data_IF_100972219330
#
_entry.id   IF_100972219330
#
_cell.length_a   1.000
_cell.length_b   1.000
_cell.length_c   1.000
_cell.angle_alpha   90.00
_cell.angle_beta   90.00
_cell.angle_gamma   90.00
#
_symmetry.space_group_name_H-M   'P 1'
#
loop_
_entity.id
_entity.type
_entity.pdbx_description
1 polymer ?
#
# COMPACT_ATOMS: atom_id res chain seq x y z
N UNK A 1 20.76 0.74 -5.34
CA UNK A 1 19.71 1.57 -4.88
C UNK A 1 19.12 0.66 -3.84
N UNK A 2 18.95 1.07 -2.73
CA UNK A 2 18.53 0.56 -1.24
C UNK A 2 16.81 1.25 -1.63
N UNK A 3 16.55 0.20 -0.89
CA UNK A 3 14.70 0.01 -0.84
C UNK A 3 14.49 -0.43 0.80
N UNK A 4 13.51 0.85 1.53
CA UNK A 4 13.09 1.19 2.51
C UNK A 4 11.59 0.71 2.33
N UNK A 5 11.47 -0.74 2.92
CA UNK A 5 9.94 -0.92 2.69
C UNK A 5 9.33 -0.43 4.30
N UNK A 6 7.88 0.46 4.05
CA UNK A 6 7.29 0.21 5.46
C UNK A 6 5.66 -0.11 5.33
N UNK A 7 5.47 -1.02 6.88
CA UNK A 7 4.60 -1.72 6.52
C UNK A 7 3.26 -1.05 7.63
N UNK A 8 2.35 -0.14 7.20
CA UNK A 8 1.22 0.56 8.55
C UNK A 8 0.85 -0.63 8.89
N UNK A 9 0.41 -1.01 10.07
CA UNK A 9 0.01 -2.09 10.71
C UNK A 9 -1.07 -1.74 12.40
N UNK A 10 -1.78 -2.80 12.06
CA UNK A 10 -2.81 -2.60 12.77
C UNK A 10 -3.96 -3.96 13.37
N UNK A 11 -3.18 -4.94 14.26
CA UNK A 11 -4.23 -5.99 14.36
C UNK A 11 -4.16 -7.18 13.00
N UNK A 12 -3.15 -7.44 12.79
CA UNK A 12 -2.75 -7.90 11.13
C UNK A 12 -1.93 -9.40 12.13
N UNK A 13 -2.35 -9.54 13.15
CA UNK A 13 -1.69 -11.12 13.29
C UNK A 13 -1.58 -12.15 12.54
N UNK A 14 -3.06 -12.51 11.71
CA UNK A 14 -2.95 -13.44 10.57
C UNK A 14 -2.24 -13.16 9.36
N UNK A 15 -1.90 -11.60 8.81
CA UNK A 15 -1.23 -11.39 7.81
C UNK A 15 -0.50 -11.23 7.88
N UNK A 16 0.61 -10.55 8.73
CA UNK A 16 1.78 -9.66 9.10
C UNK A 16 3.01 -10.60 8.60
N UNK A 17 3.26 -11.77 9.11
CA UNK A 17 4.02 -12.65 9.01
C UNK A 17 4.21 -13.35 7.29
N UNK A 18 3.21 -13.86 6.94
CA UNK A 18 3.32 -13.64 5.63
C UNK A 18 3.75 -12.50 4.63
N UNK A 19 3.18 -11.25 4.85
CA UNK A 19 3.83 -10.41 4.17
C UNK A 19 5.35 -10.15 4.56
N UNK A 20 5.81 -10.11 5.76
CA UNK A 20 7.47 -10.02 5.58
C UNK A 20 8.27 -10.86 5.05
N UNK A 21 7.75 -12.32 5.04
CA UNK A 21 8.69 -13.33 4.70
C UNK A 21 8.42 -13.43 3.05
N UNK A 22 7.26 -12.68 2.30
CA UNK A 22 7.42 -12.38 1.15
C UNK A 22 8.74 -10.88 0.58
N UNK A 23 8.45 -10.08 1.80
CA UNK A 23 9.88 -9.23 1.60
C UNK A 23 11.11 -9.92 1.46
N UNK A 24 11.33 -11.06 2.82
CA UNK A 24 12.37 -11.16 2.79
C UNK A 24 13.11 -12.50 1.61
N UNK A 25 12.51 -12.77 0.84
CA UNK A 25 12.43 -13.25 -0.56
C UNK A 25 13.29 -12.78 -1.21
N UNK A 26 13.27 -11.11 -1.12
CA UNK A 26 13.73 -10.34 -2.18
C UNK A 26 15.41 -10.30 -2.17
N UNK A 27 16.00 -9.85 -2.91
CA UNK A 27 17.23 -9.79 -2.83
C UNK A 27 17.82 -8.37 -3.47
N UNK A 28 19.00 -8.04 -2.99
CA UNK A 28 19.72 -6.82 -2.72
C UNK A 28 19.56 -5.75 -1.73
N UNK A 29 20.32 -4.67 -1.56
CA UNK A 29 19.97 -3.80 -0.14
C UNK A 29 18.57 -3.40 0.08
N UNK A 30 18.25 -3.54 1.54
CA UNK A 30 16.95 -3.29 1.89
C UNK A 30 16.54 -3.09 3.68
N UNK A 31 16.07 -2.51 4.09
CA UNK A 31 15.65 -2.41 4.96
C UNK A 31 13.57 -2.21 5.05
N UNK A 32 13.60 -3.29 6.26
CA UNK A 32 11.85 -3.18 6.81
C UNK A 32 11.52 -2.20 8.12
N UNK A 33 10.65 -1.32 8.17
CA UNK A 33 10.10 -0.83 9.16
C UNK A 33 8.50 -1.02 9.20
N UNK A 34 8.08 -1.73 10.26
CA UNK A 34 6.38 -1.90 10.42
C UNK A 34 6.28 -0.70 11.46
N UNK A 35 5.41 -0.04 11.31
CA UNK A 35 4.40 1.00 11.33
C UNK A 35 3.52 0.45 12.27
N UNK A 36 3.39 0.31 13.86
CA UNK A 36 2.07 0.09 14.67
C UNK A 36 1.25 1.10 15.04
N UNK A 37 0.04 0.70 14.48
CA UNK A 37 -0.94 2.03 15.32
C UNK A 37 -1.93 1.54 16.50
N UNK A 38 -1.10 0.74 17.71
CA UNK A 38 -1.55 0.67 18.22
C UNK A 38 -2.06 -1.14 18.57
N UNK A 39 -1.45 -2.23 18.08
CA UNK A 39 -1.99 -3.21 17.55
C UNK A 39 -2.36 -3.90 19.28
N UNK A 40 -3.19 -4.78 19.34
CA UNK A 40 -3.73 -5.39 20.98
C UNK A 40 -3.41 -6.43 20.80
N UNK A 41 -3.07 -7.14 19.55
CA UNK A 41 -3.04 -8.60 19.06
C UNK A 41 -1.68 -8.95 19.11
N UNK A 42 -0.97 -10.41 18.62
CA UNK A 42 -0.13 -10.65 18.61
C UNK A 42 1.28 -9.74 17.33
N UNK A 43 0.84 -8.59 16.65
CA UNK A 43 1.10 -8.49 15.62
C UNK A 43 2.28 -7.87 15.65
N UNK A 44 2.66 -7.29 16.61
CA UNK A 44 4.15 -6.78 16.99
C UNK A 44 5.27 -7.60 17.60
N UNK A 45 4.59 -9.06 18.04
CA UNK A 45 5.61 -9.53 18.61
C UNK A 45 6.08 -10.59 17.10
N UNK A 46 4.74 -10.80 16.62
CA UNK A 46 5.05 -11.49 15.09
C UNK A 46 6.10 -10.66 14.29
N UNK A 47 5.71 -8.94 14.09
CA UNK A 47 6.44 -8.68 12.96
C UNK A 47 8.08 -8.10 13.50
N UNK A 48 8.08 -8.39 14.85
CA UNK A 48 9.70 -7.97 15.92
C UNK A 48 10.62 -8.96 15.07
N UNK A 49 10.11 -10.13 14.94
CA UNK A 49 11.46 -11.80 14.45
C UNK A 49 11.15 -11.06 13.14
N UNK A 50 11.58 -10.38 12.15
CA UNK A 50 11.73 -9.60 10.78
C UNK A 50 12.07 -8.53 10.13
N UNK A 51 11.64 -7.54 11.39
CA UNK A 51 11.65 -6.41 11.02
C UNK A 51 11.75 -5.33 12.11
N UNK A 52 12.25 -3.95 11.69
CA UNK A 52 12.30 -2.93 12.95
C UNK A 52 10.96 -2.49 12.87
N UNK A 53 10.48 -2.72 14.47
CA UNK A 53 8.80 -2.14 14.89
C UNK A 53 9.10 -0.65 14.87
N UNK A 54 7.97 0.37 14.72
CA UNK A 54 7.88 1.63 15.41
C UNK A 54 7.01 1.43 15.59
N UNK A 55 6.82 2.06 17.02
CA UNK A 55 5.30 2.89 17.40
C UNK A 55 4.62 4.31 16.61
N UNK A 56 3.40 4.41 16.23
CA UNK A 56 2.70 5.21 15.82
C UNK A 56 1.38 5.70 16.46
N UNK A 57 1.14 6.84 15.90
CA UNK A 57 0.18 7.20 16.01
C UNK A 57 -1.18 6.59 15.13
N UNK A 58 -2.50 5.59 15.30
CA UNK A 58 -3.38 5.25 14.62
C UNK A 58 -3.73 6.10 13.30
N UNK A 59 -3.46 5.50 11.78
CA UNK A 59 -3.79 6.35 11.20
C UNK A 59 -3.21 5.73 9.89
N UNK A 60 -3.46 5.34 8.26
CA UNK A 60 -2.26 5.13 7.44
C UNK A 60 -1.33 5.97 6.86
N UNK A 61 -1.75 6.98 6.80
CA UNK A 61 -0.79 8.05 6.64
C UNK A 61 -0.02 8.35 7.23
N UNK A 62 0.04 8.61 8.50
CA UNK A 62 0.49 8.84 10.09
C UNK A 62 1.25 7.54 10.21
N UNK A 63 1.09 6.81 10.13
CA UNK A 63 1.95 5.02 10.19
C UNK A 63 3.11 5.40 9.11
N UNK A 64 2.85 5.93 7.62
CA UNK A 64 3.47 5.72 6.50
C UNK A 64 4.43 6.25 6.35
N UNK A 65 4.18 7.69 7.05
CA UNK A 65 5.02 9.03 7.39
C UNK A 65 6.05 8.95 8.24
N UNK A 66 5.31 7.97 9.45
CA UNK A 66 6.22 7.66 10.46
C UNK A 66 7.58 6.96 10.08
N UNK A 67 6.98 5.78 9.25
CA UNK A 67 7.92 4.82 8.91
C UNK A 67 8.92 5.86 7.58
N UNK A 68 8.63 6.25 6.91
CA UNK A 68 9.22 7.51 6.00
C UNK A 68 10.57 7.57 6.42
N UNK A 69 10.30 8.63 7.87
CA UNK A 69 11.22 9.30 8.39
C UNK A 69 12.36 8.80 8.61
N UNK A 70 12.31 7.77 9.32
CA UNK A 70 13.41 6.49 9.40
C UNK A 70 14.30 5.76 8.39
N UNK A 71 13.49 5.93 7.25
CA UNK A 71 14.30 5.11 5.99
C UNK A 71 15.45 5.82 5.91
N UNK A 72 16.58 5.10 5.44
CA UNK A 72 17.68 5.56 4.68
C UNK A 72 17.73 5.28 3.15
N UNK A 73 16.88 4.13 2.71
CA UNK A 73 16.78 4.22 1.26
C UNK A 73 16.42 4.58 0.35
N UNK A 74 17.00 4.82 -0.91
CA UNK A 74 17.00 5.90 -2.32
C UNK A 74 15.10 5.39 -2.74
N UNK A 75 14.54 4.44 -2.43
CA UNK A 75 13.07 4.07 -2.63
C UNK A 75 12.34 3.67 -1.57
N UNK A 76 11.48 4.69 -1.18
CA UNK A 76 10.49 4.00 -0.13
C UNK A 76 9.26 3.27 -1.23
N UNK A 77 9.40 1.81 -0.55
CA UNK A 77 7.86 0.98 -0.74
C UNK A 77 6.96 1.06 0.32
N UNK A 78 5.55 0.86 0.50
CA UNK A 78 4.82 1.81 0.95
C UNK A 78 4.05 0.38 0.62
N UNK A 79 3.81 -1.03 1.84
CA UNK A 79 3.23 -2.11 1.69
C UNK A 79 2.02 -2.34 2.86
N UNK A 80 0.99 -2.92 2.70
CA UNK A 80 -0.13 -3.35 3.62
C UNK A 80 0.20 -4.78 4.00
N UNK A 81 -0.08 -4.87 5.60
CA UNK A 81 0.06 -5.47 6.14
C UNK A 81 -0.14 -7.31 5.43
N UNK A 82 -1.00 -7.18 4.87
CA UNK A 82 -2.30 -8.02 4.70
C UNK A 82 -1.70 -8.14 2.83
N UNK A 83 -0.68 -7.72 2.47
CA UNK A 83 0.04 -7.95 1.24
C UNK A 83 1.21 -8.39 1.04
N UNK A 84 1.38 -9.43 -0.31
CA UNK A 84 2.51 -10.01 -0.64
C UNK A 84 2.92 -9.32 -1.86
N UNK A 85 4.59 -9.34 -1.80
CA UNK A 85 5.42 -9.22 -3.08
C UNK A 85 5.45 -10.80 -3.60
N UNK A 86 4.97 -10.45 -5.07
CA UNK A 86 6.22 -11.35 -5.93
C UNK A 86 7.75 -11.44 -5.99
N UNK A 87 8.03 -12.65 -6.42
CA UNK A 87 9.55 -12.93 -6.60
C UNK A 87 10.06 -11.71 -7.24
N UNK A 88 11.23 -11.32 -7.19
CA UNK A 88 11.96 -10.57 -8.35
C UNK A 88 11.57 -8.76 -8.10
N UNK A 89 10.11 -8.77 -6.91
CA UNK A 89 9.40 -7.31 -6.86
C UNK A 89 10.76 -6.14 -7.09
N UNK A 90 12.01 -6.32 -6.03
CA UNK A 90 12.89 -5.26 -5.92
C UNK A 90 13.70 -5.07 -6.80
N UNK A 91 14.26 -6.18 -7.83
CA UNK A 91 14.78 -6.56 -8.70
C UNK A 91 14.05 -5.36 -9.83
N UNK A 92 12.70 -5.73 -10.18
CA UNK A 92 11.88 -4.88 -11.16
C UNK A 92 11.64 -3.25 -10.76
N UNK A 93 11.99 -3.39 -9.81
CA UNK A 93 11.87 -1.78 -9.07
C UNK A 93 12.71 -0.63 -9.41
N UNK A 94 14.07 -1.86 -8.72
CA UNK A 94 15.48 -1.14 -9.92
C UNK A 94 16.12 -1.26 -10.58
N UNK A 95 15.63 -2.17 -11.67
CA UNK A 95 15.99 -2.57 -12.83
C UNK A 95 14.59 -1.07 -13.94
N UNK A 96 13.17 -0.40 -13.39
CA UNK A 96 12.51 0.16 -13.83
C UNK A 96 13.07 1.74 -13.25
N UNK A 97 13.20 2.22 -11.88
CA UNK A 97 13.90 3.14 -11.27
C UNK A 97 15.41 3.60 -11.66
N UNK A 98 16.33 3.06 -12.69
CA UNK A 98 17.14 3.20 -12.85
C UNK A 98 17.18 4.11 -14.35
N UNK A 99 17.96 5.12 -13.97
CA UNK A 99 17.33 6.23 -14.95
C UNK A 99 16.47 7.00 -14.55
N UNK A 100 16.26 8.84 -14.52
CA UNK A 100 15.95 9.72 -14.18
C UNK A 100 14.18 9.68 -14.75
N UNK A 101 13.66 8.95 -15.08
CA UNK A 101 12.63 9.30 -15.83
C UNK A 101 11.29 8.69 -15.41
N UNK A 102 12.02 7.95 -14.19
CA UNK A 102 10.54 7.54 -13.17
C UNK A 102 10.40 8.06 -12.16
N UNK A 103 9.41 8.50 -11.39
CA UNK A 103 9.29 8.92 -9.83
C UNK A 103 8.77 8.18 -9.16
N UNK A 104 8.18 7.02 -9.53
CA UNK A 104 8.16 6.53 -9.08
C UNK A 104 6.80 5.17 -9.54
N UNK A 105 6.31 4.50 -9.00
CA UNK A 105 5.13 3.60 -9.53
C UNK A 105 4.37 2.64 -8.20
N UNK A 106 3.64 1.51 -8.94
CA UNK A 106 3.09 0.48 -8.31
C UNK A 106 3.33 -0.95 -8.93
N UNK A 107 2.39 -1.88 -8.82
CA UNK A 107 2.22 -3.29 -8.70
C UNK A 107 1.30 -3.27 -9.44
N UNK A 108 0.69 -4.65 -10.02
CA UNK A 108 -1.37 -4.40 -10.64
C UNK A 108 -1.18 -5.80 -9.55
N UNK A 109 -2.57 -5.76 -9.11
CA UNK A 109 -2.80 -6.42 -7.80
C UNK A 109 -3.86 -7.30 -8.26
N UNK A 110 -3.69 -8.92 -7.16
CA UNK A 110 -4.62 -9.67 -7.17
C UNK A 110 -4.99 -10.41 -6.02
N UNK A 111 -5.74 -11.13 -5.95
CA UNK A 111 -6.55 -11.74 -4.60
C UNK A 111 -6.13 -12.95 -3.75
N UNK A 112 -6.17 -13.10 -2.91
CA UNK A 112 -5.52 -14.53 -2.20
C UNK A 112 -6.56 -15.65 -2.52
N UNK A 113 -7.51 -15.55 -3.00
CA UNK A 113 -9.13 -16.38 -3.27
C UNK A 113 -9.12 -16.72 -4.85
N UNK A 114 -9.66 -17.47 -5.28
CA UNK A 114 -10.30 -17.58 -6.63
C UNK A 114 -11.53 -17.17 -6.79
N UNK A 115 -11.82 -16.05 -7.20
CA UNK A 115 -13.47 -15.72 -7.63
C UNK A 115 -13.39 -14.99 -8.53
N UNK A 116 -14.29 -15.07 -9.37
CA UNK A 116 -14.24 -14.86 -10.51
C UNK A 116 -14.10 -13.23 -10.88
N UNK A 117 -14.80 -12.31 -10.22
CA UNK A 117 -15.75 -11.04 -9.82
C UNK A 117 -14.18 -10.28 -9.62
N UNK A 118 -13.07 -11.02 -8.85
CA UNK A 118 -11.86 -10.39 -8.00
C UNK A 118 -11.01 -10.82 -9.14
N UNK A 119 -10.88 -12.00 -9.90
CA UNK A 119 -9.85 -11.64 -11.33
C UNK A 119 -9.90 -11.18 -12.15
N UNK A 120 -11.46 -10.76 -12.44
CA UNK A 120 -11.64 -9.16 -13.26
C UNK A 120 -11.43 -8.05 -12.71
N UNK A 121 -11.33 -7.53 -11.74
CA UNK A 121 -10.46 -6.40 -11.01
C UNK A 121 -9.14 -6.67 -11.37
N UNK A 122 -8.33 -7.79 -10.96
CA UNK A 122 -6.84 -7.86 -10.86
C UNK A 122 -6.27 -8.05 -12.27
N UNK A 123 -7.58 -8.28 -13.18
CA UNK A 123 -7.18 -7.97 -14.75
C UNK A 123 -7.21 -6.30 -14.96
N UNK A 124 -8.26 -5.91 -15.16
CA UNK A 124 -8.18 -4.13 -15.12
C UNK A 124 -7.16 -3.54 -14.62
N UNK A 125 -6.63 -3.88 -13.21
CA UNK A 125 -5.38 -3.33 -12.84
C UNK A 125 -3.99 -3.53 -12.95
N UNK A 126 -4.35 -4.48 -14.18
CA UNK A 126 -2.87 -4.49 -15.16
C UNK A 126 -2.81 -3.69 -15.90
N UNK A 127 -3.86 -2.58 -16.48
CA UNK A 127 -3.88 -1.56 -17.33
C UNK A 127 -3.56 -0.38 -16.46
N UNK A 128 -2.62 0.75 -16.80
CA UNK A 128 -2.28 1.87 -15.42
C UNK A 128 -3.50 2.91 -15.78
N UNK A 129 -4.35 2.27 -15.81
CA UNK A 129 -6.16 3.47 -15.45
C UNK A 129 -5.53 4.54 -14.08
N UNK A 130 -6.25 5.39 -14.44
CA UNK A 130 -6.29 6.17 -13.21
C UNK A 130 -6.83 6.45 -12.18
N UNK A 131 -7.80 5.03 -12.51
CA UNK A 131 -9.13 4.79 -11.48
C UNK A 131 -9.03 4.03 -10.85
N UNK A 132 -7.82 2.90 -10.87
CA UNK A 132 -7.69 1.71 -9.86
C UNK A 132 -6.17 1.82 -9.43
N UNK A 133 -6.08 2.70 -8.61
CA UNK A 133 -4.79 2.61 -8.08
C UNK A 133 -4.50 2.92 -7.00
N UNK A 134 -4.68 2.02 -6.12
CA UNK A 134 -4.97 2.15 -4.59
C UNK A 134 -3.74 1.65 -4.14
N UNK A 135 -3.95 2.08 -1.69
CA UNK A 135 -2.43 1.54 -2.02
C UNK A 135 -2.29 0.09 -1.83
N UNK A 136 -3.19 -1.02 -1.43
CA UNK A 136 -2.69 -2.47 -1.54
C UNK A 136 -2.12 -2.59 -2.80
N UNK A 137 -1.91 -2.11 -3.58
CA UNK A 137 -1.10 -2.23 -4.90
C UNK A 137 0.38 -1.70 -4.76
N UNK A 138 1.21 -1.63 -3.62
CA UNK A 138 2.65 -1.46 -3.20
C UNK A 138 2.94 -0.27 -3.66
N UNK A 139 2.84 0.86 -2.89
CA UNK A 139 3.12 2.15 -3.70
C UNK A 139 4.67 2.64 -3.23
N UNK A 140 5.41 2.59 -4.51
CA UNK A 140 7.24 2.95 -4.51
C UNK A 140 7.62 4.23 -5.11
N UNK A 141 8.20 4.84 -4.52
CA UNK A 141 8.43 6.63 -4.92
C UNK A 141 10.30 6.73 -4.48
N UNK A 142 10.62 7.85 -5.20
CA UNK A 142 11.89 7.92 -4.70
C UNK A 142 11.82 8.47 -3.72
N UNK A 143 12.78 8.49 -2.68
CA UNK A 143 12.54 9.14 -1.55
C UNK A 143 12.57 10.76 -1.08
N UNK A 144 13.58 11.29 -2.17
CA UNK A 144 13.64 12.70 -2.88
C UNK A 144 11.96 12.91 -3.36
N UNK A 145 11.58 12.65 -3.77
CA UNK A 145 10.05 13.16 -4.21
C UNK A 145 9.08 12.83 -3.30
N UNK A 146 9.27 11.63 -2.40
CA UNK A 146 8.32 11.74 -1.15
C UNK A 146 8.37 13.00 -0.60
N UNK A 147 9.67 13.50 0.07
CA UNK A 147 9.90 14.85 1.09
C UNK A 147 9.47 15.83 -0.08
N UNK A 148 9.62 15.87 -1.11
CA UNK A 148 9.06 17.28 -2.30
C UNK A 148 7.76 17.47 -2.03
N UNK A 149 7.02 16.17 -1.93
CA UNK A 149 5.36 16.16 -1.72
C UNK A 149 5.43 16.37 -0.39
N UNK A 150 5.94 15.96 0.90
CA UNK A 150 5.71 16.33 2.42
C UNK A 150 5.02 15.05 2.65
N UNK A 151 5.29 13.80 2.05
CA UNK A 151 4.71 12.82 2.67
C UNK A 151 3.44 12.48 1.76
N UNK A 152 2.38 11.76 2.65
CA UNK A 152 1.00 11.63 2.98
C UNK A 152 0.33 12.52 3.58
N UNK A 153 -1.09 12.90 2.91
CA UNK A 153 -1.49 14.01 3.96
C UNK A 153 -2.19 13.06 4.97
N UNK A 154 -2.39 13.91 6.18
CA UNK A 154 -3.04 13.13 7.35
C UNK A 154 -4.65 13.32 6.93
N UNK A 155 -4.73 12.13 6.20
CA UNK A 155 -6.32 12.07 6.08
C UNK A 155 -6.83 10.72 6.46
N UNK A 156 -7.89 10.26 6.68
CA UNK A 156 -8.67 9.09 7.86
C UNK A 156 -8.65 8.01 6.49
N UNK A 157 -9.42 8.58 5.36
CA UNK A 157 -8.95 7.33 4.08
C UNK A 157 -8.69 8.30 2.65
N UNK A 158 -8.65 8.00 1.71
CA UNK A 158 -8.15 8.14 0.63
C UNK A 158 -6.74 8.66 0.10
N UNK A 159 -6.34 8.66 1.31
CA UNK A 159 -4.51 9.01 1.20
C UNK A 159 -3.40 8.62 0.47
N UNK A 160 -3.51 7.20 -0.09
CA UNK A 160 -2.80 6.63 -1.20
C UNK A 160 -3.66 7.50 -2.69
N UNK A 161 -4.56 7.28 -2.95
CA UNK A 161 -5.27 7.95 -3.97
C UNK A 161 -4.99 9.86 -3.98
N UNK A 162 -4.94 10.23 -2.87
CA UNK A 162 -4.62 11.40 -2.67
C UNK A 162 -2.54 11.98 -3.18
N UNK A 163 -2.07 11.25 -2.79
CA UNK A 163 -0.68 10.58 -2.93
C UNK A 163 -0.55 10.39 -4.23
N UNK A 164 -1.27 9.47 -4.85
CA UNK A 164 -0.51 8.87 -6.22
C UNK A 164 -1.07 9.89 -7.20
N UNK A 165 -2.16 10.75 -6.82
CA UNK A 165 -2.40 11.94 -7.69
C UNK A 165 -1.66 13.16 -7.42
N UNK A 166 -1.19 13.33 -6.33
CA UNK A 166 0.28 14.21 -6.50
C UNK A 166 1.59 13.81 -6.91
N UNK A 167 1.84 12.63 -7.00
CA UNK A 167 2.94 11.91 -7.27
C UNK A 167 3.18 12.18 -9.11
N UNK A 168 2.09 11.73 -9.47
CA UNK A 168 1.84 12.02 -11.27
C UNK A 168 1.86 12.83 -11.70
N UNK A 169 2.10 14.02 -10.83
CA UNK A 169 2.09 15.61 -11.17
C UNK A 169 3.91 15.37 -11.16
N UNK A 170 4.09 15.08 -10.64
CA UNK A 170 5.75 14.94 -9.85
C UNK A 170 6.85 14.14 -11.54
N UNK A 171 6.46 13.73 -12.23
CA UNK A 171 7.08 13.01 -13.31
C UNK A 171 5.99 11.64 -13.84
N UNK A 172 6.88 10.59 -14.55
CA UNK A 172 6.56 9.49 -14.61
C UNK A 172 6.25 8.37 -13.74
N UNK A 173 4.76 7.98 -13.35
CA UNK A 173 4.46 6.34 -12.36
C UNK A 173 4.65 5.68 -13.49
N UNK A 174 4.97 4.12 -12.93
CA UNK A 174 5.36 3.14 -14.02
C UNK A 174 4.38 2.34 -13.32
N UNK A 175 3.99 1.18 -13.60
CA UNK A 175 3.41 0.26 -13.26
C UNK A 175 4.36 -1.30 -13.36
N UNK A 176 4.47 -1.81 -12.21
CA UNK A 176 5.75 -3.29 -12.68
C UNK A 176 4.76 -4.42 -12.86
N UNK A 177 4.64 -5.00 -13.98
CA UNK A 177 4.24 -6.15 -14.73
C UNK A 177 4.30 -7.46 -13.68
N UNK A 178 4.10 -7.04 -12.42
CA UNK A 178 3.90 -8.30 -11.72
C UNK A 178 3.04 -7.83 -10.95
N UNK A 179 2.68 -9.19 -9.82
CA UNK A 179 1.55 -9.04 -9.33
C UNK A 179 1.62 -8.94 -7.54
N UNK A 180 1.13 -8.33 -6.93
CA UNK A 180 1.25 -7.89 -5.23
C UNK A 180 -0.14 -9.01 -5.26
N UNK A 181 -0.21 -10.09 -4.13
CA UNK A 181 -1.24 -10.96 -3.85
C UNK A 181 -1.38 -9.95 -2.31
N UNK A 182 -3.09 -9.44 -2.23
CA UNK A 182 -3.96 -8.65 -1.30
C UNK A 182 -4.34 -9.39 -0.67
N UNK A 183 -5.31 -9.63 0.60
CA UNK A 183 -6.04 -10.21 0.83
C UNK A 183 -7.28 -10.01 0.75
N UNK A 184 -8.51 -11.13 0.07
CA UNK A 184 -9.65 -10.82 -0.27
C UNK A 184 -10.57 -10.86 1.32
N UNK A 185 -10.08 -11.10 2.38
CA UNK A 185 -10.94 -11.32 3.29
C UNK A 185 -12.17 -10.22 3.75
N UNK A 186 -12.00 -9.13 3.35
CA UNK A 186 -13.01 -8.20 3.37
C UNK A 186 -14.13 -8.26 2.31
N UNK A 187 -13.78 -9.06 1.36
CA UNK A 187 -14.84 -9.11 0.45
C UNK A 187 -15.55 -10.33 0.72
N UNK A 188 -14.58 -11.31 1.04
CA UNK A 188 -15.29 -12.82 1.81
C UNK A 188 -16.60 -12.39 2.76
N UNK A 189 -15.92 -11.10 3.85
CA UNK A 189 -16.82 -11.34 4.92
C UNK A 189 -18.38 -10.77 4.40
N UNK A 190 -18.11 -9.26 3.79
CA UNK A 190 -19.05 -8.19 3.64
C UNK A 190 -19.59 -8.97 1.96
N UNK A 191 -19.41 -9.95 1.48
CA UNK A 191 -20.04 -10.36 0.26
C UNK A 191 -19.25 -9.27 -0.89
N UNK A 192 -18.73 -10.00 -1.83
CA UNK A 192 -17.68 -9.52 -2.89
C UNK A 192 -18.39 -7.85 -3.73
N UNK A 193 -19.50 -8.01 -4.48
CA UNK A 193 -20.30 -7.78 -4.76
C UNK A 193 -20.66 -6.15 -4.05
N UNK A 194 -21.56 -6.51 -2.65
CA UNK A 194 -21.35 -5.06 -1.67
C UNK A 194 -20.10 -4.42 -1.57
N UNK A 195 -19.20 -5.41 -1.08
CA UNK A 195 -18.01 -4.76 -0.62
C UNK A 195 -17.48 -3.65 -1.64
N UNK A 196 -17.41 -4.32 -3.40
CA UNK A 196 -17.05 -3.05 -4.70
C UNK A 196 -18.11 -2.05 -4.82
N UNK A 197 -19.37 -2.25 -4.20
CA UNK A 197 -20.29 -0.79 -4.14
C UNK A 197 -20.02 -0.10 -3.36
N UNK A 198 -19.59 -0.73 -1.91
CA UNK A 198 -18.87 0.26 -0.97
C UNK A 198 -17.81 1.21 -1.44
N UNK A 199 -16.74 0.56 -1.94
CA UNK A 199 -15.21 0.87 -1.99
C UNK A 199 -15.43 2.06 -3.54
N UNK A 200 -16.60 1.82 -4.44
CA UNK A 200 -16.72 2.61 -5.51
C UNK A 200 -17.97 4.05 -4.95
N UNK A 201 -18.67 3.73 -4.10
CA UNK A 201 -19.38 4.74 -3.70
C UNK A 201 -18.27 6.05 -3.06
N UNK A 202 -17.42 5.48 -1.76
CA UNK A 202 -16.50 5.81 -1.42
C UNK A 202 -15.61 7.02 -2.44
N UNK A 203 -15.26 6.31 -3.47
CA UNK A 203 -14.62 6.67 -4.60
C UNK A 203 -15.07 8.17 -5.30
N UNK A 204 -16.56 7.76 -5.16
CA UNK A 204 -17.20 9.05 -6.13
C UNK A 204 -17.85 9.77 -5.42
N UNK A 205 -18.38 10.03 -4.01
CA UNK A 205 -18.35 10.46 -2.82
C UNK A 205 -17.30 11.80 -2.65
N UNK A 206 -16.14 10.80 -2.87
CA UNK A 206 -14.76 11.97 -2.90
C UNK A 206 -14.85 12.44 -3.66
N UNK A 207 -14.71 12.17 -5.07
CA UNK A 207 -14.57 13.20 -5.84
C UNK A 207 -15.87 14.19 -6.10
N UNK A 208 -17.03 14.06 -5.82
CA UNK A 208 -18.16 14.86 -5.07
C UNK A 208 -18.02 15.74 -4.65
N UNK A 209 -17.09 15.81 -3.77
CA UNK A 209 -16.39 17.17 -2.87
C UNK A 209 -17.04 16.39 -1.48
N UNK A 210 -17.53 15.24 -1.18
CA UNK A 210 -17.91 15.17 0.26
C UNK A 210 -16.72 15.06 1.15
N UNK A 211 -17.28 15.57 2.21
CA UNK A 211 -16.42 15.87 3.55
C UNK A 211 -15.50 14.48 4.00
N UNK A 212 -14.29 14.94 3.71
CA UNK A 212 -13.43 12.99 4.53
C UNK A 212 -13.83 12.85 5.90
N UNK A 213 -14.42 13.58 6.75
CA UNK A 213 -15.33 12.16 7.98
C UNK A 213 -16.20 12.27 7.86
N UNK A 214 -17.36 12.57 6.35
CA UNK A 214 -18.42 11.90 6.82
C UNK A 214 -18.05 10.86 5.99
N UNK A 215 -17.09 10.85 5.37
CA UNK A 215 -16.69 9.77 3.99
C UNK A 215 -16.43 8.49 5.07
N UNK A 216 -15.70 8.67 5.59
CA UNK A 216 -14.35 7.88 6.86
C UNK A 216 -15.94 7.42 8.05
N UNK A 217 -16.77 7.72 8.58
CA UNK A 217 -17.79 7.30 9.53
C UNK A 217 -18.58 6.65 8.59
N UNK A 218 -18.92 6.51 7.21
CA UNK A 218 -19.45 5.73 6.05
C UNK A 218 -19.12 4.97 6.20
N UNK A 219 -18.05 4.59 5.58
CA UNK A 219 -16.78 3.42 5.58
C UNK A 219 -16.83 2.68 6.62
N UNK A 220 -16.34 3.23 7.86
CA UNK A 220 -16.55 2.47 9.27
C UNK A 220 -17.87 2.00 9.69
N UNK A 221 -19.10 2.58 9.38
CA UNK A 221 -20.33 1.39 9.60
C UNK A 221 -20.41 0.44 8.78
N UNK A 222 -19.46 0.57 7.44
CA UNK A 222 -20.07 -0.47 6.74
C UNK A 222 -18.68 -1.65 6.81
N UNK A 223 -17.59 -1.73 7.26
CA UNK A 223 -16.74 -2.57 7.84
C UNK A 223 -17.24 -3.34 8.76
#
# INVERSE_FOLDING_TARGET
MKISVIIPTLNEEHNIEKTLQSVLKQEGDYEIYVADGGSTDNTVTLAKQYASVIKSKRGRATQMNAGAQLCTGDILLFLHADTSLPNNAFREIRKRMKGDTAVGGSFYLEFDVDNFILNGISFITRFNFRLFHFGDQGIFVQKSIFQKLKGYKDMPIMEDYDFYKRLKRQGKVILVRLPVVSSARRFIKNGVLRQLLINKSVVLAYWAGMNIQTLKRFYDKTR
#
